data_IF_780428526911
#
_entry.id   IF_780428526911
#
_cell.length_a   1.000
_cell.length_b   1.000
_cell.length_c   1.000
_cell.angle_alpha   90.00
_cell.angle_beta   90.00
_cell.angle_gamma   90.00
#
_symmetry.space_group_name_H-M   'P 1'
#
loop_
_entity.id
_entity.type
_entity.pdbx_description
1 polymer ?
#
# COMPACT_ATOMS: atom_id res chain seq x y z
N UNK A 1 -22.79 -20.55 3.36
CA UNK A 1 -22.65 -18.99 4.40
C UNK A 1 -23.80 -17.97 3.71
N UNK A 2 -24.26 -17.13 4.09
CA UNK A 2 -25.27 -16.50 3.25
C UNK A 2 -24.12 -14.88 2.55
N UNK A 3 -24.85 -14.47 1.62
CA UNK A 3 -24.15 -13.19 1.39
C UNK A 3 -23.49 -12.07 2.12
N UNK A 4 -24.71 -12.15 3.41
CA UNK A 4 -24.55 -11.07 4.45
C UNK A 4 -23.10 -10.85 4.69
N UNK A 5 -23.42 -12.46 5.21
CA UNK A 5 -21.94 -13.16 6.31
C UNK A 5 -20.43 -12.55 5.34
N UNK A 6 -20.58 -13.41 4.01
CA UNK A 6 -19.72 -12.68 3.26
C UNK A 6 -19.12 -11.40 3.15
N UNK A 7 -20.11 -10.53 2.99
CA UNK A 7 -19.87 -8.93 3.01
C UNK A 7 -20.04 -8.75 4.07
N UNK A 8 -19.85 -8.88 5.31
CA UNK A 8 -19.58 -8.24 6.81
C UNK A 8 -17.87 -9.03 6.74
N UNK A 9 -17.63 -10.26 6.51
CA UNK A 9 -16.31 -10.63 6.42
C UNK A 9 -15.14 -9.46 5.83
N UNK A 10 -15.70 -9.85 4.52
CA UNK A 10 -14.67 -9.02 3.66
C UNK A 10 -14.42 -7.33 4.28
N UNK A 11 -15.40 -6.67 5.10
CA UNK A 11 -15.34 -5.23 5.94
C UNK A 11 -14.35 -5.48 7.08
N UNK A 12 -14.76 -6.78 7.62
CA UNK A 12 -13.92 -7.13 9.36
C UNK A 12 -12.58 -7.33 8.26
N UNK A 13 -12.08 -7.74 7.05
CA UNK A 13 -10.73 -8.08 6.63
C UNK A 13 -10.13 -6.37 6.16
N UNK A 14 -11.42 -5.72 5.16
CA UNK A 14 -10.70 -4.51 5.02
C UNK A 14 -10.12 -3.80 6.58
N UNK A 15 -10.99 -4.02 7.48
CA UNK A 15 -10.46 -3.34 8.90
C UNK A 15 -9.56 -3.54 9.62
N UNK A 16 -8.77 -4.93 9.63
CA UNK A 16 -8.29 -5.39 9.85
C UNK A 16 -6.91 -4.95 9.43
N UNK A 17 -6.75 -5.25 7.77
CA UNK A 17 -5.42 -4.52 7.15
C UNK A 17 -5.20 -3.42 7.48
N UNK A 18 -6.19 -2.17 7.54
CA UNK A 18 -6.14 -0.93 8.17
C UNK A 18 -5.32 -0.86 9.50
N UNK A 19 -5.76 -1.76 10.87
CA UNK A 19 -5.30 -1.98 12.10
C UNK A 19 -4.03 -2.07 11.84
N UNK A 20 -3.74 -3.34 10.92
CA UNK A 20 -2.33 -4.05 10.69
C UNK A 20 -1.14 -2.92 10.43
N UNK A 21 -1.51 -2.25 9.23
CA UNK A 21 -1.08 -1.37 8.48
C UNK A 21 -0.76 0.23 9.62
N UNK A 22 -1.36 0.70 10.51
CA UNK A 22 -1.41 1.78 11.74
C UNK A 22 -0.52 1.11 12.17
N UNK A 23 -1.02 0.00 13.00
CA UNK A 23 0.60 -0.49 13.98
C UNK A 23 1.79 -0.38 13.24
N UNK A 24 2.46 -1.32 12.03
CA UNK A 24 3.11 -0.76 11.35
C UNK A 24 3.74 1.05 11.11
N UNK A 25 2.66 1.60 10.83
CA UNK A 25 3.36 3.06 11.12
C UNK A 25 3.73 3.71 11.84
N UNK A 26 3.59 3.22 13.24
CA UNK A 26 4.13 3.68 14.51
C UNK A 26 5.35 3.28 14.82
N UNK A 27 5.86 2.21 13.83
CA UNK A 27 7.81 1.39 13.92
C UNK A 27 8.30 2.63 13.71
N UNK A 28 9.68 2.76 13.82
CA UNK A 28 10.57 4.00 13.21
C UNK A 28 11.01 3.21 11.83
N UNK A 29 11.34 4.31 11.07
CA UNK A 29 12.17 3.89 9.63
C UNK A 29 13.35 2.53 9.84
N UNK A 30 13.90 2.60 10.83
CA UNK A 30 15.44 1.36 11.47
C UNK A 30 14.14 0.34 11.72
N UNK A 31 13.34 0.31 12.34
CA UNK A 31 13.04 -1.28 12.69
C UNK A 31 12.30 -1.99 11.68
N UNK A 32 12.09 -1.35 10.43
CA UNK A 32 11.40 -1.43 9.33
C UNK A 32 12.56 -1.96 8.24
N UNK A 33 13.59 -1.24 8.34
CA UNK A 33 14.48 -1.06 7.23
C UNK A 33 14.49 -2.81 6.94
N UNK A 34 14.66 -3.20 5.44
CA UNK A 34 14.81 -4.54 5.15
C UNK A 34 16.72 -4.34 4.34
N UNK A 35 17.37 -3.70 4.49
CA UNK A 35 18.72 -3.01 4.00
C UNK A 35 19.45 -4.06 4.57
N UNK A 36 19.53 -4.66 6.01
CA UNK A 36 20.87 -5.86 6.33
C UNK A 36 19.96 -7.09 5.67
N UNK A 37 19.06 -7.58 5.78
CA UNK A 37 18.31 -8.65 5.39
C UNK A 37 18.57 -8.56 3.86
N UNK A 38 18.51 -7.58 2.87
CA UNK A 38 18.48 -7.71 1.39
C UNK A 38 20.29 -7.92 1.38
N UNK A 39 20.89 -7.34 1.73
CA UNK A 39 22.39 -7.38 1.91
C UNK A 39 23.07 -8.90 2.00
N UNK A 40 22.12 -9.43 3.19
CA UNK A 40 22.81 -10.61 3.32
C UNK A 40 21.65 -11.98 2.49
N UNK A 41 20.58 -11.30 1.73
CA UNK A 41 20.30 -12.33 1.05
C UNK A 41 20.52 -12.53 -0.27
N UNK A 42 21.05 -11.56 -0.84
CA UNK A 42 21.27 -11.09 -1.97
C UNK A 42 22.92 -10.36 -2.16
N UNK A 43 23.87 -11.05 -1.75
CA UNK A 43 25.47 -10.51 -1.61
C UNK A 43 25.47 -10.13 -3.03
N UNK A 44 25.36 -11.08 -4.07
CA UNK A 44 25.88 -10.90 -5.19
C UNK A 44 25.10 -9.78 -6.60
N UNK A 45 24.15 -9.47 -5.98
CA UNK A 45 23.37 -8.01 -6.23
C UNK A 45 22.52 -8.71 -7.27
N UNK A 46 21.96 -9.20 -7.84
CA UNK A 46 21.41 -9.69 -8.84
C UNK A 46 20.83 -8.64 -9.91
N UNK A 47 21.05 -8.88 -10.88
CA UNK A 47 20.32 -7.87 -12.19
C UNK A 47 21.10 -6.49 -11.74
N UNK A 48 22.12 -6.00 -11.21
CA UNK A 48 22.57 -5.07 -10.66
C UNK A 48 22.81 -4.19 -11.81
N UNK A 49 23.47 -4.56 -13.55
CA UNK A 49 23.56 -3.47 -14.07
C UNK A 49 22.28 -3.31 -14.99
N UNK A 50 21.37 -4.05 -14.75
CA UNK A 50 20.12 -3.73 -15.19
C UNK A 50 19.40 -2.59 -14.53
N UNK A 51 19.55 -2.77 -13.43
CA UNK A 51 18.89 -2.38 -12.29
C UNK A 51 19.36 -0.61 -12.25
N UNK A 52 20.90 -0.88 -12.91
CA UNK A 52 22.09 0.71 -12.61
C UNK A 52 21.21 1.75 -13.87
N UNK A 53 21.18 0.65 -15.04
CA UNK A 53 20.27 2.04 -15.58
C UNK A 53 19.03 2.93 -15.25
N UNK A 54 18.22 2.16 -14.13
CA UNK A 54 17.05 3.38 -13.67
C UNK A 54 17.68 4.58 -12.58
N UNK A 55 17.15 5.83 -13.32
CA UNK A 55 17.43 6.95 -12.34
C UNK A 55 16.31 7.77 -12.70
N UNK A 56 15.54 8.28 -11.44
CA UNK A 56 15.04 9.36 -11.40
C UNK A 56 14.39 10.12 -9.90
N UNK A 57 13.93 11.22 -10.13
CA UNK A 57 14.05 11.77 -8.88
C UNK A 57 12.11 11.37 -8.41
N UNK A 58 12.10 11.15 -6.56
CA UNK A 58 10.56 11.19 -5.74
C UNK A 58 11.05 11.60 -4.88
N UNK A 59 10.10 12.79 -4.39
CA UNK A 59 10.18 13.44 -3.85
C UNK A 59 11.14 13.90 -3.12
N UNK A 60 11.84 14.79 -3.89
CA UNK A 60 13.31 15.77 -4.11
C UNK A 60 14.68 14.83 -4.25
N UNK A 61 14.45 13.46 -3.96
CA UNK A 61 15.83 12.62 -3.64
C UNK A 61 15.78 11.73 -5.28
N UNK A 62 17.25 11.44 -5.52
CA UNK A 62 17.26 10.69 -6.66
C UNK A 62 17.37 9.42 -6.34
N UNK A 63 16.43 8.62 -6.74
CA UNK A 63 16.70 6.79 -7.04
C UNK A 63 17.14 6.54 -7.91
N UNK A 64 18.59 5.68 -7.62
CA UNK A 64 19.11 5.05 -8.90
C UNK A 64 20.20 3.74 -7.60
N UNK A 65 20.49 3.17 -8.05
CA UNK A 65 21.88 2.62 -7.03
C UNK A 65 23.20 3.04 -6.73
N UNK A 66 24.15 4.10 -8.24
CA UNK A 66 25.03 4.80 -7.91
C UNK A 66 24.06 6.04 -6.31
N UNK A 67 23.41 5.88 -6.60
CA UNK A 67 22.70 7.01 -5.37
C UNK A 67 22.86 6.26 -3.64
N UNK A 68 21.64 5.33 -4.09
CA UNK A 68 21.55 4.91 -2.56
C UNK A 68 22.27 3.76 -2.09
N UNK A 69 23.01 2.83 -2.71
CA UNK A 69 23.64 1.11 -2.99
C UNK A 69 22.29 0.30 -3.79
N UNK A 70 22.61 -0.74 -4.01
CA UNK A 70 22.14 -1.90 -3.99
C UNK A 70 20.39 -1.89 -3.21
N UNK A 71 21.51 -2.15 -1.77
CA UNK A 71 20.12 -2.66 -1.18
C UNK A 71 18.84 -1.52 -0.71
N UNK A 72 19.31 -0.24 -0.61
CA UNK A 72 18.15 0.43 -0.20
C UNK A 72 17.50 0.75 -1.61
N UNK A 73 18.31 0.51 -2.78
CA UNK A 73 17.46 0.75 -4.31
C UNK A 73 16.31 0.01 -4.02
N UNK A 74 16.59 -1.45 -4.01
CA UNK A 74 15.59 -2.63 -4.14
C UNK A 74 14.76 -2.48 -3.08
N UNK A 75 14.99 -2.03 -1.72
CA UNK A 75 14.29 -1.85 -0.48
C UNK A 75 12.88 -0.44 -1.07
N UNK A 76 13.59 -0.06 -1.53
CA UNK A 76 12.74 1.74 -1.80
C UNK A 76 11.62 0.73 -2.88
N UNK A 77 11.90 -0.04 -3.92
CA UNK A 77 10.36 -0.97 -4.69
C UNK A 77 9.80 -1.59 -3.94
N UNK A 78 10.33 -2.18 -3.00
CA UNK A 78 9.95 -3.40 -2.09
C UNK A 78 8.55 -2.65 -1.64
N UNK A 79 8.73 -1.34 -0.79
CA UNK A 79 8.19 -0.36 0.25
C UNK A 79 6.82 -0.18 -1.14
N UNK A 80 7.20 0.49 -1.88
CA UNK A 80 6.19 0.88 -2.96
C UNK A 80 5.22 -0.10 -3.69
N UNK A 81 5.60 -0.99 -3.58
CA UNK A 81 4.76 -2.32 -4.23
C UNK A 81 3.88 -3.06 -2.96
N UNK A 82 4.49 -2.92 -1.61
CA UNK A 82 3.94 -3.32 -0.45
C UNK A 82 2.70 -2.23 -0.07
N UNK A 83 2.92 -0.85 -0.35
CA UNK A 83 2.05 0.25 0.03
C UNK A 83 0.70 0.11 -1.22
N UNK A 84 1.14 -0.67 -2.17
CA UNK A 84 0.19 -0.36 -3.58
C UNK A 84 -0.49 -1.72 -3.27
N UNK A 85 -0.13 -2.83 -2.81
CA UNK A 85 -1.03 -4.35 -2.45
C UNK A 85 -1.64 -4.12 -1.83
N UNK A 86 -0.97 -3.23 -0.19
CA UNK A 86 -2.24 -3.10 1.08
C UNK A 86 -3.02 -2.45 0.70
N UNK A 87 -3.65 -1.45 -0.47
CA UNK A 87 -4.40 -0.47 -0.46
C UNK A 87 -5.11 -1.30 -1.11
N UNK A 88 -4.52 -1.79 -2.31
CA UNK A 88 -4.94 -2.83 -3.21
C UNK A 88 -6.21 -3.54 -2.88
N UNK A 89 -5.58 -4.14 -1.47
CA UNK A 89 -6.30 -5.23 -0.72
C UNK A 89 -7.53 -4.52 0.08
N UNK A 90 -7.42 -3.67 0.52
CA UNK A 90 -8.53 -2.41 1.13
C UNK A 90 -9.27 -2.24 0.25
N UNK A 91 -8.92 -1.79 -0.34
CA UNK A 91 -9.86 -1.02 -1.61
C UNK A 91 -10.67 -1.93 -2.39
N UNK A 92 -10.08 -3.10 -2.63
CA UNK A 92 -11.00 -4.63 -2.70
C UNK A 92 -11.88 -4.72 -1.70
N UNK A 93 -11.65 -5.16 -0.45
CA UNK A 93 -12.59 -5.99 0.54
C UNK A 93 -13.51 -4.82 0.88
N UNK A 94 -13.32 -3.82 0.72
CA UNK A 94 -14.34 -2.88 1.15
C UNK A 94 -15.16 -3.00 -0.03
N UNK A 95 -15.27 -2.70 -1.09
CA UNK A 95 -16.04 -2.37 -2.16
C UNK A 95 -16.62 -3.99 -2.02
N UNK A 96 -16.22 -5.04 -2.06
CA UNK A 96 -17.17 -6.13 -1.54
C UNK A 96 -18.15 -6.38 -0.54
N UNK A 97 -17.51 -5.47 0.49
CA UNK A 97 -18.26 -5.65 1.61
C UNK A 97 -19.65 -4.61 1.48
N UNK A 98 -18.71 -3.51 1.10
CA UNK A 98 -19.76 -2.57 0.83
C UNK A 98 -21.32 -2.76 -0.28
N UNK A 99 -20.87 -3.53 -1.40
CA UNK A 99 -22.09 -4.07 -2.71
C UNK A 99 -22.80 -4.67 -1.73
N UNK A 100 -22.61 -5.59 -0.56
CA UNK A 100 -23.73 -6.28 -0.33
C UNK A 100 -24.73 -5.60 0.67
N UNK A 101 -24.35 -5.00 1.90
CA UNK A 101 -24.85 -4.06 2.74
C UNK A 101 -25.72 -3.02 1.90
N UNK A 102 -25.01 -1.99 0.62
CA UNK A 102 -25.92 -0.57 0.04
C UNK A 102 -25.55 -1.18 -1.64
N UNK A 103 -27.30 -0.39 -1.48
CA UNK A 103 -27.93 -1.00 -2.19
C UNK A 103 -28.06 -0.38 -3.65
N UNK A 104 -27.83 1.31 -3.54
CA UNK A 104 -26.92 2.48 -4.57
C UNK A 104 -26.09 1.88 -5.42
N UNK A 105 -26.77 1.81 -6.94
CA UNK A 105 -25.67 1.82 -7.83
C UNK A 105 -24.42 2.67 -7.71
N UNK A 106 -23.41 2.03 -7.73
CA UNK A 106 -22.04 2.91 -8.05
C UNK A 106 -21.40 3.60 -6.43
N UNK A 107 -22.71 3.76 -5.56
CA UNK A 107 -22.10 4.47 -4.23
C UNK A 107 -21.32 3.70 -3.49
N UNK A 108 -21.28 2.23 -3.16
CA UNK A 108 -20.03 1.39 -2.86
C UNK A 108 -19.14 2.01 -3.29
N UNK A 109 -18.84 1.82 -4.20
CA UNK A 109 -17.33 1.89 -5.32
C UNK A 109 -16.48 2.66 -4.62
N UNK A 110 -17.52 3.84 -4.90
CA UNK A 110 -17.43 5.76 -4.71
C UNK A 110 -16.66 5.64 -2.72
N UNK A 111 -17.98 5.42 -2.30
CA UNK A 111 -17.48 5.10 -0.58
C UNK A 111 -15.90 4.34 -0.54
N UNK A 112 -15.90 3.15 -0.92
CA UNK A 112 -14.94 1.89 -0.53
C UNK A 112 -13.25 3.01 -1.42
N UNK A 113 -13.22 3.31 -2.34
CA UNK A 113 -12.60 4.41 -2.57
C UNK A 113 -12.24 5.54 -1.61
N UNK A 114 -13.16 6.48 -1.20
CA UNK A 114 -12.85 7.43 -0.56
C UNK A 114 -12.51 6.92 1.14
N UNK A 115 -13.25 6.07 1.51
CA UNK A 115 -12.79 5.81 2.74
C UNK A 115 -11.12 5.55 2.47
N UNK A 116 -10.71 4.12 1.84
CA UNK A 116 -9.53 4.15 1.16
C UNK A 116 -7.90 5.08 0.97
N UNK A 117 -8.76 6.08 0.57
CA UNK A 117 -7.50 7.71 0.02
C UNK A 117 -8.01 8.30 1.52
N UNK A 118 -8.79 8.09 1.88
CA UNK A 118 -9.12 9.63 3.65
C UNK A 118 -8.13 8.55 4.38
N UNK A 119 -8.20 7.13 4.53
CA UNK A 119 -7.25 6.28 5.37
C UNK A 119 -5.44 6.36 5.07
N UNK A 120 -5.21 6.49 3.18
CA UNK A 120 -3.82 6.76 3.17
C UNK A 120 -3.03 7.83 3.53
N UNK A 121 -4.36 8.96 3.26
CA UNK A 121 -3.55 10.65 4.02
C UNK A 121 -3.50 10.45 4.96
N UNK A 122 -4.31 9.98 5.91
CA UNK A 122 -4.36 10.14 7.39
C UNK A 122 -3.03 9.02 8.39
N UNK A 123 -3.06 7.77 7.39
CA UNK A 123 -1.71 6.85 7.37
C UNK A 123 -0.41 7.80 6.97
N UNK A 124 -0.02 9.04 5.93
CA UNK A 124 1.44 9.68 5.70
C UNK A 124 1.20 10.72 6.74
N UNK A 125 0.03 11.41 7.45
CA UNK A 125 -0.26 11.97 8.56
C UNK A 125 0.89 11.75 9.71
N UNK A 126 -0.08 10.61 10.05
CA UNK A 126 0.51 9.62 11.44
C UNK A 126 2.33 9.08 10.98
N UNK A 127 2.68 8.91 9.61
CA UNK A 127 4.00 8.53 9.43
C UNK A 127 5.14 10.22 9.88
N UNK A 128 4.33 11.48 9.33
CA UNK A 128 5.01 12.31 9.86
C UNK A 128 5.43 12.81 10.88
N UNK A 129 4.69 12.27 12.27
CA UNK A 129 4.79 12.38 13.78
C UNK A 129 5.91 11.22 14.09
N UNK A 130 6.00 9.89 12.97
CA UNK A 130 6.91 9.05 13.39
C UNK A 130 8.12 9.02 13.21
N UNK A 131 9.38 9.00 14.54
CA UNK A 131 10.84 9.54 14.63
C UNK A 131 11.22 8.63 13.10
N UNK A 132 12.15 9.27 12.28
CA UNK A 132 12.86 9.37 10.90
C UNK A 132 11.97 9.08 10.12
N UNK A 133 10.67 9.42 9.59
CA UNK A 133 9.60 8.99 8.76
C UNK A 133 9.51 10.47 8.20
N UNK A 134 9.30 10.84 6.98
CA UNK A 134 8.98 12.00 6.36
C UNK A 134 7.66 11.20 5.10
N UNK A 135 6.75 11.86 5.49
CA UNK A 135 5.15 12.47 5.28
C UNK A 135 5.23 12.08 4.05
N UNK A 136 5.16 11.83 2.38
CA UNK A 136 5.19 11.44 1.38
C UNK A 136 3.53 11.36 0.49
N UNK A 137 3.62 12.82 -0.32
CA UNK A 137 2.07 12.67 -1.15
C UNK A 137 2.18 12.18 -2.07
N UNK A 138 3.15 11.45 -2.85
CA UNK A 138 3.46 10.66 -3.78
C UNK A 138 2.87 9.67 -3.47
N UNK A 139 3.02 8.75 -2.25
CA UNK A 139 3.03 7.85 -1.68
C UNK A 139 1.57 7.85 -1.48
N UNK A 140 1.20 8.81 -1.14
CA UNK A 140 -0.45 8.60 -1.04
C UNK A 140 -1.02 8.42 -2.29
N UNK A 141 -0.38 9.52 -3.65
CA UNK A 141 -0.66 8.79 -5.38
C UNK A 141 -0.80 7.38 -5.56
N UNK A 142 0.17 6.90 -4.94
CA UNK A 142 0.77 4.71 -5.15
C UNK A 142 -0.58 4.44 -4.22
N UNK A 143 -1.08 4.81 -3.46
CA UNK A 143 -2.10 3.98 -2.62
C UNK A 143 -3.36 4.55 -3.08
N UNK A 144 -3.62 5.42 -3.29
CA UNK A 144 -4.73 6.24 -4.19
C UNK A 144 -5.01 4.87 -5.64
N UNK A 145 -4.02 4.74 -6.62
CA UNK A 145 -3.98 3.81 -7.24
C UNK A 145 -4.25 2.43 -6.90
N UNK A 146 -3.60 2.11 -5.91
CA UNK A 146 -3.70 0.54 -5.51
C UNK A 146 -5.64 0.51 -5.25
N UNK A 147 -5.80 1.47 -4.71
CA UNK A 147 -7.10 1.95 -3.77
C UNK A 147 -8.57 1.85 -5.45
N UNK A 148 -7.61 2.43 -6.03
CA UNK A 148 -8.26 2.42 -7.53
C UNK A 148 -8.50 0.77 -7.79
N UNK A 149 -7.71 0.04 -8.51
CA UNK A 149 -7.71 -1.32 -8.42
C UNK A 149 -8.13 -2.22 -8.07
N UNK A 150 -7.91 -1.94 -7.12
CA UNK A 150 -8.81 -2.60 -5.64
C UNK A 150 -10.08 -2.96 -5.93
N UNK A 151 -10.50 -1.41 -6.02
CA UNK A 151 -11.92 -1.23 -6.34
C UNK A 151 -12.91 -1.72 -7.27
N UNK A 152 -12.18 -1.25 -8.87
CA UNK A 152 -11.91 -2.00 -9.95
C UNK A 152 -12.07 -3.38 -9.79
N UNK A 153 -11.85 -4.13 -9.07
CA UNK A 153 -11.57 -5.84 -9.36
C UNK A 153 -12.75 -6.29 -7.85
N UNK A 154 -13.09 -5.96 -7.30
CA UNK A 154 -13.92 -5.53 -6.70
C UNK A 154 -15.39 -5.78 -7.29
N UNK A 155 -15.73 -4.34 -7.98
CA UNK A 155 -16.53 -4.38 -8.22
C UNK A 155 -17.02 -5.41 -9.57
N UNK A 156 -15.92 -6.09 -10.12
CA UNK A 156 -16.00 -7.10 -11.70
C UNK A 156 -16.24 -8.46 -10.14
N UNK A 157 -15.69 -8.61 -9.48
CA UNK A 157 -15.68 -10.36 -8.64
C UNK A 157 -16.77 -9.60 -7.00
N UNK A 158 -18.18 -9.63 -7.92
CA UNK A 158 -19.32 -9.40 -6.83
C UNK A 158 -19.31 -10.63 -6.10
N UNK A 159 -19.79 -10.35 -4.76
CA UNK A 159 -20.24 -11.98 -3.44
C UNK A 159 -21.27 -12.50 -4.13
N UNK A 160 -20.99 -13.65 -4.79
CA UNK A 160 -22.25 -14.74 -5.03
C UNK A 160 -22.90 -15.55 -4.26
#
# INVERSE_FOLDING_TARGET
>A
MSKKTKGTIAITLAIAAMVLIFVSSSMSYKDQSLVATIQKGLPSQPFSELLSKIKFEYAGQTISIPSLGYAQFVEFFIRKITHFLAYFFIGYQWTRGLSVHVRKKGFPQFLAFFITVLYAITYEFHQGITPGRTPLIQDVFIDALGAMFGVGLGTLKKIK
#
